data_IF_384695051284
#
_entry.id   IF_384695051284
#
_cell.length_a   1.000
_cell.length_b   1.000
_cell.length_c   1.000
_cell.angle_alpha   90.00
_cell.angle_beta   90.00
_cell.angle_gamma   90.00
#
_symmetry.space_group_name_H-M   'P 1'
#
loop_
_entity.id
_entity.type
_entity.pdbx_description
1 polymer ?
#
# COMPACT_ATOMS: atom_id res chain seq x y z
N UNK A 1 -30.84 -8.24 -0.74
CA UNK A 1 -29.91 -9.36 -0.39
C UNK A 1 -29.33 -9.76 -2.00
N UNK A 2 -28.38 -9.77 -2.73
CA UNK A 2 -27.68 -10.25 -3.58
C UNK A 2 -27.38 -11.68 -3.31
N UNK A 3 -27.68 -12.45 -5.21
CA UNK A 3 -26.76 -13.86 -4.94
C UNK A 3 -25.99 -14.02 -3.98
N UNK A 4 -25.55 -15.18 -2.61
CA UNK A 4 -24.25 -15.33 -2.49
C UNK A 4 -23.68 -16.51 -3.07
N UNK A 5 -22.72 -16.28 -3.24
CA UNK A 5 -22.06 -17.41 -4.67
C UNK A 5 -21.21 -18.11 -3.86
N UNK A 6 -21.07 -19.31 -4.33
CA UNK A 6 -19.98 -20.42 -3.18
C UNK A 6 -18.97 -20.82 -4.26
N UNK A 7 -17.74 -21.02 -3.97
CA UNK A 7 -16.22 -21.15 -4.59
C UNK A 7 -16.42 -22.97 -5.14
N UNK A 8 -16.69 -23.77 -3.86
CA UNK A 8 -16.95 -25.04 -4.02
C UNK A 8 -18.41 -25.61 -3.21
N UNK A 9 -19.06 -26.48 -3.79
CA UNK A 9 -20.29 -27.11 -3.04
C UNK A 9 -20.44 -27.19 -1.30
N UNK A 10 -21.18 -26.94 -1.00
CA UNK A 10 -21.04 -27.12 0.52
C UNK A 10 -22.23 -28.04 0.70
N UNK A 11 -23.22 -28.31 0.17
CA UNK A 11 -24.16 -29.41 0.22
C UNK A 11 -23.63 -30.64 -0.33
N UNK A 12 -24.50 -31.68 -0.59
CA UNK A 12 -25.25 -32.47 -1.40
C UNK A 12 -26.03 -32.06 -2.22
N UNK A 13 -25.57 -31.16 -3.26
CA UNK A 13 -26.59 -30.28 -3.59
C UNK A 13 -27.70 -31.59 -4.73
N UNK A 14 -29.18 -32.12 -4.07
CA UNK A 14 -29.71 -32.43 -4.92
C UNK A 14 -30.33 -32.30 -6.25
N UNK A 15 -29.62 -31.07 -6.40
CA UNK A 15 -29.89 -30.91 -8.38
C UNK A 15 -28.66 -31.33 -9.23
N UNK A 16 -29.33 -32.66 -9.71
CA UNK A 16 -29.00 -33.56 -10.76
C UNK A 16 -28.00 -33.02 -12.19
N UNK A 17 -28.26 -31.27 -12.13
CA UNK A 17 -28.06 -31.03 -13.09
C UNK A 17 -26.16 -30.27 -12.82
N UNK A 18 -25.87 -30.17 -11.18
CA UNK A 18 -24.64 -29.64 -10.77
C UNK A 18 -23.65 -30.87 -10.71
N UNK A 19 -24.48 -32.34 -10.79
CA UNK A 19 -23.79 -33.44 -10.26
C UNK A 19 -23.39 -34.23 -11.61
N UNK A 20 -23.36 -33.45 -13.38
CA UNK A 20 -22.77 -33.82 -14.29
C UNK A 20 -21.56 -32.85 -14.45
N UNK A 21 -21.38 -32.13 -13.52
CA UNK A 21 -19.77 -31.10 -13.85
C UNK A 21 -18.86 -32.10 -13.63
N UNK A 22 -18.07 -31.58 -14.56
CA UNK A 22 -17.04 -32.45 -14.71
C UNK A 22 -15.86 -31.31 -13.14
N UNK A 23 -14.89 -32.16 -12.49
CA UNK A 23 -13.73 -31.30 -12.02
C UNK A 23 -13.02 -30.32 -12.45
N UNK A 24 -12.38 -30.78 -14.03
CA UNK A 24 -12.15 -30.04 -14.97
C UNK A 24 -12.49 -28.51 -15.31
N UNK A 25 -14.12 -28.68 -15.60
CA UNK A 25 -14.80 -27.86 -15.75
C UNK A 25 -15.34 -26.95 -14.59
N UNK A 26 -15.03 -27.37 -13.33
CA UNK A 26 -14.99 -26.89 -11.77
C UNK A 26 -14.06 -26.06 -11.34
N UNK A 27 -12.83 -26.50 -11.50
CA UNK A 27 -11.52 -25.87 -11.66
C UNK A 27 -11.38 -24.69 -12.97
N UNK A 28 -11.70 -24.91 -14.07
CA UNK A 28 -11.66 -23.63 -15.10
C UNK A 28 -12.80 -22.73 -14.95
N UNK A 29 -13.94 -22.60 -14.43
CA UNK A 29 -14.70 -21.60 -13.43
C UNK A 29 -14.32 -20.80 -12.43
N UNK A 30 -13.49 -22.03 -11.42
CA UNK A 30 -12.48 -20.88 -10.70
C UNK A 30 -11.43 -20.07 -11.05
N UNK A 31 -10.50 -20.72 -12.37
CA UNK A 31 -9.60 -19.85 -12.55
C UNK A 31 -10.41 -18.69 -13.54
N UNK A 32 -11.28 -18.67 -14.15
CA UNK A 32 -12.43 -17.65 -14.87
C UNK A 32 -12.91 -16.60 -14.21
N UNK A 33 -13.03 -16.95 -12.72
CA UNK A 33 -13.78 -15.98 -11.80
C UNK A 33 -12.79 -15.44 -11.42
N UNK A 34 -11.37 -16.16 -10.96
CA UNK A 34 -10.05 -14.93 -10.34
C UNK A 34 -9.91 -14.26 -11.51
N UNK A 35 -9.60 -14.72 -12.37
CA UNK A 35 -9.10 -13.88 -13.97
C UNK A 35 -10.28 -12.64 -14.72
N UNK A 36 -11.64 -12.78 -13.89
CA UNK A 36 -12.34 -11.89 -14.27
C UNK A 36 -12.31 -10.80 -13.23
N UNK A 37 -12.17 -11.56 -11.86
CA UNK A 37 -12.22 -10.72 -10.77
C UNK A 37 -10.76 -9.12 -11.44
N UNK A 38 -9.71 -10.01 -11.53
CA UNK A 38 -8.37 -9.06 -11.35
C UNK A 38 -8.72 -7.93 -13.21
N UNK A 39 -9.09 -8.75 -14.10
CA UNK A 39 -9.78 -7.26 -15.32
C UNK A 39 -10.54 -6.73 -14.94
N UNK A 40 -11.53 -6.68 -13.95
CA UNK A 40 -11.74 -5.87 -13.41
C UNK A 40 -11.69 -4.35 -12.54
N UNK A 41 -11.03 -5.50 -11.53
CA UNK A 41 -9.71 -3.89 -10.82
C UNK A 41 -9.11 -3.67 -11.55
N UNK A 42 -8.06 -3.80 -12.92
CA UNK A 42 -7.27 -3.63 -13.82
C UNK A 42 -7.95 -2.49 -14.82
N UNK A 43 -9.27 -2.99 -15.11
CA UNK A 43 -10.33 -1.85 -15.57
C UNK A 43 -10.17 -0.51 -14.90
N UNK A 44 -10.44 -1.27 -13.56
CA UNK A 44 -10.72 0.25 -12.10
C UNK A 44 -9.56 1.35 -12.60
N UNK A 45 -8.69 0.81 -12.56
CA UNK A 45 -6.96 1.91 -12.60
C UNK A 45 -6.13 1.12 -12.14
N UNK A 46 -6.18 -0.10 -11.51
CA UNK A 46 -5.34 -1.18 -10.76
C UNK A 46 -4.04 -1.85 -11.82
N UNK A 47 -2.87 -1.27 -11.37
CA UNK A 47 -1.33 -1.29 -12.27
C UNK A 47 -0.28 -1.99 -11.44
N UNK A 48 -0.63 -2.72 -10.02
CA UNK A 48 -0.16 -2.98 -9.45
C UNK A 48 0.37 -4.72 -9.97
N UNK A 49 1.07 -5.68 -10.03
CA UNK A 49 1.80 -7.22 -10.14
C UNK A 49 0.37 -7.58 -8.73
N UNK A 50 -0.06 -8.79 -9.53
CA UNK A 50 -1.04 -9.73 -8.79
C UNK A 50 0.48 -10.44 -8.13
N UNK A 51 0.44 -10.15 -6.39
CA UNK A 51 1.47 -10.83 -6.10
C UNK A 51 1.15 -12.44 -5.25
N UNK A 52 -0.22 -12.07 -4.54
CA UNK A 52 -0.63 -12.98 -3.76
C UNK A 52 -1.90 -13.10 -3.73
N UNK A 53 -3.11 -14.04 -3.13
CA UNK A 53 -3.86 -14.38 -2.96
C UNK A 53 -4.03 -14.43 -1.08
N UNK A 54 -5.29 -13.65 -1.23
CA UNK A 54 -6.41 -13.55 0.25
C UNK A 54 -7.74 -14.59 0.14
N UNK A 55 -7.64 -15.71 1.38
CA UNK A 55 -9.02 -16.24 1.45
C UNK A 55 -9.14 -16.18 2.63
N UNK A 56 -10.73 -16.27 3.09
CA UNK A 56 -11.79 -16.53 4.18
C UNK A 56 -12.54 -18.21 3.88
N UNK A 57 -12.47 -18.94 4.85
CA UNK A 57 -13.14 -20.08 5.63
C UNK A 57 -12.88 -20.94 3.95
N UNK A 58 -13.69 -21.05 2.80
CA UNK A 58 -13.78 -21.83 1.42
C UNK A 58 -12.87 -21.29 0.62
N UNK A 59 -12.92 -19.80 0.74
CA UNK A 59 -11.82 -19.18 -0.09
C UNK A 59 -10.57 -19.03 0.47
N UNK A 60 -10.05 -19.28 1.20
CA UNK A 60 -8.86 -19.88 1.99
C UNK A 60 -8.65 -21.56 1.57
N UNK A 61 -9.17 -22.32 1.64
CA UNK A 61 -9.37 -23.45 0.65
C UNK A 61 -8.63 -23.48 -0.63
N UNK A 62 -9.51 -22.27 -1.57
CA UNK A 62 -9.39 -21.81 -3.14
C UNK A 62 -7.83 -20.89 -2.94
N UNK A 63 -7.67 -20.84 -2.18
CA UNK A 63 -6.02 -19.78 -2.41
C UNK A 63 -5.16 -20.88 -2.54
N UNK A 64 -5.09 -21.43 -0.92
CA UNK A 64 -4.11 -22.72 -1.07
C UNK A 64 -4.16 -23.46 -2.46
N UNK A 65 -5.24 -23.90 -2.84
CA UNK A 65 -5.25 -24.84 -3.67
C UNK A 65 -4.91 -24.52 -4.91
N UNK A 66 -5.20 -23.27 -5.36
CA UNK A 66 -4.70 -22.33 -6.27
C UNK A 66 -3.11 -22.16 -6.27
N UNK A 67 -1.97 -21.97 -5.50
CA UNK A 67 -0.80 -22.19 -5.08
C UNK A 67 -0.58 -23.73 -5.32
N UNK A 68 -0.96 -24.48 -4.88
CA UNK A 68 -0.95 -25.79 -4.91
C UNK A 68 -0.63 -26.43 -6.00
N UNK A 69 -1.65 -25.74 -7.10
CA UNK A 69 -1.51 -26.69 -8.31
C UNK A 69 -0.80 -25.51 -8.88
N UNK A 70 -0.18 -24.29 -8.98
CA UNK A 70 0.26 -23.36 -9.67
C UNK A 70 2.21 -24.32 -9.24
N UNK A 71 2.12 -24.42 -7.92
CA UNK A 71 3.62 -25.22 -7.60
C UNK A 71 3.48 -26.68 -8.62
N UNK A 72 2.71 -27.61 -8.12
CA UNK A 72 2.54 -28.88 -9.51
C UNK A 72 3.11 -28.60 -10.92
N UNK A 73 2.21 -27.78 -11.61
CA UNK A 73 2.48 -27.56 -12.89
C UNK A 73 3.70 -27.01 -13.23
N UNK A 74 4.34 -26.19 -12.68
CA UNK A 74 5.47 -25.74 -12.44
C UNK A 74 6.81 -26.58 -12.74
N UNK A 75 6.37 -28.14 -11.95
CA UNK A 75 7.02 -29.26 -11.89
C UNK A 75 7.14 -30.02 -12.98
N UNK A 76 5.82 -29.63 -14.00
CA UNK A 76 5.44 -30.78 -15.30
C UNK A 76 5.92 -29.64 -16.91
N UNK A 77 6.89 -29.61 -17.30
CA UNK A 77 6.97 -29.26 -18.79
C UNK A 77 6.27 -29.24 -19.85
N UNK A 78 5.42 -28.48 -20.33
CA UNK A 78 4.68 -28.64 -21.40
C UNK A 78 2.68 -28.73 -20.93
N UNK A 79 2.90 -28.45 -19.57
CA UNK A 79 1.21 -28.19 -19.32
C UNK A 79 1.18 -26.71 -19.29
N UNK A 80 -0.06 -26.26 -20.24
CA UNK A 80 -0.41 -24.60 -20.12
C UNK A 80 -0.86 -24.08 -18.78
N UNK A 81 0.18 -23.13 -18.53
CA UNK A 81 0.02 -22.39 -16.36
C UNK A 81 -1.58 -22.02 -16.73
N UNK A 82 -2.06 -21.98 -16.11
CA UNK A 82 -3.32 -21.65 -16.09
C UNK A 82 -3.30 -19.60 -16.18
N UNK A 83 -4.54 -19.08 -17.07
CA UNK A 83 -4.36 -17.79 -17.50
C UNK A 83 -3.72 -17.12 -16.13
N UNK A 84 -3.53 -16.95 -15.20
CA UNK A 84 -3.13 -16.72 -13.84
C UNK A 84 -1.81 -16.11 -13.99
N UNK A 85 -1.92 -15.12 -12.97
CA UNK A 85 -0.35 -14.47 -12.73
C UNK A 85 0.36 -15.73 -11.80
N UNK A 86 1.43 -15.50 -11.61
CA UNK A 86 2.18 -16.21 -10.43
C UNK A 86 2.43 -15.48 -9.48
N UNK A 87 1.25 -16.38 -8.29
CA UNK A 87 1.43 -15.75 -7.09
C UNK A 87 2.37 -16.53 -6.14
N UNK A 88 3.30 -15.69 -5.33
CA UNK A 88 4.38 -15.91 -4.43
C UNK A 88 3.60 -15.77 -2.79
N UNK A 89 2.50 -15.60 -2.71
CA UNK A 89 2.27 -16.04 -1.68
C UNK A 89 0.68 -15.86 -0.92
N UNK A 90 0.44 -16.70 -0.30
CA UNK A 90 -1.19 -16.98 -0.01
C UNK A 90 -1.44 -16.31 2.06
N UNK A 91 -2.84 -15.63 1.93
CA UNK A 91 -2.99 -15.40 3.55
C UNK A 91 -4.46 -16.25 3.44
N UNK A 92 -4.38 -17.20 4.51
CA UNK A 92 -5.16 -18.53 4.48
C UNK A 92 -5.91 -18.24 6.09
N UNK A 93 -7.04 -17.98 5.99
CA UNK A 93 -7.87 -17.73 7.38
C UNK A 93 -9.02 -18.21 7.73
N UNK A 94 -9.42 -18.92 8.60
CA UNK A 94 -10.17 -20.06 8.60
C UNK A 94 -10.18 -21.00 7.28
N UNK A 95 -9.02 -21.12 6.89
CA UNK A 95 -9.25 -22.04 5.76
C UNK A 95 -9.10 -23.79 6.28
N UNK A 96 -9.87 -24.83 5.57
CA UNK A 96 -9.99 -25.99 6.07
C UNK A 96 -9.60 -26.88 4.85
N UNK A 97 -8.64 -28.00 5.04
CA UNK A 97 -8.10 -28.80 4.02
C UNK A 97 -9.66 -29.83 3.82
N UNK A 98 -9.40 -30.85 2.96
CA UNK A 98 -7.98 -31.24 1.94
C UNK A 98 -7.83 -30.16 1.00
N UNK A 99 -6.93 -29.91 0.44
CA UNK A 99 -6.46 -28.97 -1.05
C UNK A 99 -7.36 -29.82 -2.17
N UNK A 100 -8.17 -28.62 -3.34
CA UNK A 100 -8.72 -29.38 -4.29
C UNK A 100 -7.17 -29.21 -5.40
N UNK A 101 -7.63 -29.52 -6.18
CA UNK A 101 -6.88 -30.19 -7.60
C UNK A 101 -7.56 -29.15 -8.02
N UNK A 102 -6.77 -28.11 -9.04
CA UNK A 102 -7.10 -26.83 -9.71
C UNK A 102 -5.84 -26.77 -11.07
N UNK A 103 -5.42 -27.80 -11.38
CA UNK A 103 -4.96 -28.23 -12.87
C UNK A 103 -5.53 -28.58 -13.39
N UNK A 104 -5.26 -28.09 -14.94
CA UNK A 104 -6.21 -28.06 -15.97
C UNK A 104 -5.69 -28.86 -16.86
N UNK A 105 -6.34 -29.98 -17.42
CA UNK A 105 -5.30 -31.32 -18.14
C UNK A 105 -4.76 -32.57 -17.91
N UNK A 106 -4.41 -32.68 -16.01
CA UNK A 106 -3.76 -33.32 -15.78
C UNK A 106 -4.39 -33.77 -14.41
N UNK A 107 -3.33 -35.40 -14.30
CA UNK A 107 -3.86 -35.92 -13.34
C UNK A 107 -3.69 -35.64 -11.60
N UNK A 108 -4.89 -35.93 -11.17
CA UNK A 108 -4.94 -35.58 -10.23
C UNK A 108 -4.18 -36.51 -9.09
N UNK A 109 -3.18 -35.61 -8.27
CA UNK A 109 -1.82 -35.49 -7.58
C UNK A 109 -2.82 -36.57 -6.20
N UNK A 110 -2.00 -37.34 -5.44
CA UNK A 110 -2.40 -37.82 -3.87
C UNK A 110 -2.85 -37.35 -3.19
N UNK A 111 -3.70 -36.97 -2.19
CA UNK A 111 -4.44 -36.17 -1.09
C UNK A 111 -4.55 -35.30 -1.22
N UNK A 112 -5.21 -35.00 -2.63
CA UNK A 112 -5.89 -33.69 -2.83
C UNK A 112 -7.39 -34.29 -2.69
N UNK A 113 -8.40 -33.36 -3.68
CA UNK A 113 -10.15 -33.47 -3.86
C UNK A 113 -10.72 -33.02 -5.22
N UNK A 114 -10.78 -33.59 -5.73
CA UNK A 114 -11.96 -32.89 -7.61
C UNK A 114 -12.46 -31.15 -6.51
N UNK A 115 -12.27 -30.05 -7.68
CA UNK A 115 -12.95 -29.11 -7.25
C UNK A 115 -14.80 -29.45 -7.36
N UNK A 116 -15.07 -30.24 -7.72
CA UNK A 116 -16.38 -30.91 -7.28
C UNK A 116 -16.75 -31.69 -5.85
N UNK A 117 -16.10 -31.47 -5.34
CA UNK A 117 -15.79 -32.09 -4.12
C UNK A 117 -16.58 -31.43 -2.99
N UNK A 118 -17.90 -32.21 -2.37
CA UNK A 118 -18.04 -30.98 -1.15
C UNK A 118 -16.98 -30.15 -0.36
N UNK A 119 -17.02 -28.88 -0.29
CA UNK A 119 -16.23 -28.35 0.61
C UNK A 119 -16.24 -28.85 2.28
N UNK A 120 -17.62 -29.32 2.99
CA UNK A 120 -17.76 -29.68 3.47
C UNK A 120 -17.56 -31.65 4.06
N UNK A 121 -17.43 -32.28 2.87
CA UNK A 121 -17.10 -33.76 3.11
C UNK A 121 -16.47 -34.30 4.30
N UNK A 122 -16.41 -35.01 4.68
CA UNK A 122 -15.56 -35.85 5.20
C UNK A 122 -14.97 -37.09 4.45
N UNK A 123 -13.40 -36.92 4.74
CA UNK A 123 -12.79 -37.59 3.58
C UNK A 123 -12.18 -38.48 4.21
N UNK A 124 -12.85 -39.79 5.02
CA UNK A 124 -12.57 -40.90 5.39
C UNK A 124 -10.91 -41.77 4.83
N UNK A 125 -10.15 -41.99 4.64
CA UNK A 125 -9.31 -42.77 4.01
C UNK A 125 -8.69 -41.77 2.81
N UNK A 126 -8.91 -40.45 2.63
CA UNK A 126 -7.32 -39.94 1.77
C UNK A 126 -6.24 -40.01 2.27
N UNK A 127 -5.23 -40.44 1.19
CA UNK A 127 -3.88 -40.69 1.71
C UNK A 127 -3.59 -39.26 2.01
N UNK A 128 -2.13 -39.25 3.22
CA UNK A 128 -1.84 -37.72 2.96
C UNK A 128 -0.95 -37.08 1.88
N UNK A 129 -0.70 -36.04 1.53
CA UNK A 129 -0.23 -35.40 0.21
C UNK A 129 1.20 -35.76 0.98
N UNK A 130 1.90 -36.42 0.10
CA UNK A 130 3.56 -37.09 0.48
C UNK A 130 4.68 -35.79 0.90
N UNK A 131 5.55 -35.73 1.52
CA UNK A 131 5.78 -34.56 2.32
C UNK A 131 6.95 -33.56 1.30
N UNK A 132 7.10 -34.43 0.50
CA UNK A 132 8.05 -33.92 -0.91
C UNK A 132 7.01 -32.79 -1.58
N UNK A 133 5.88 -33.41 -1.64
CA UNK A 133 4.58 -32.69 -2.51
C UNK A 133 4.20 -31.78 -1.70
N UNK A 134 4.15 -31.43 -0.17
CA UNK A 134 3.41 -30.30 -0.14
C UNK A 134 3.44 -29.37 -0.09
N UNK A 135 2.73 -27.78 0.23
CA UNK A 135 2.62 -26.72 -0.38
C UNK A 135 4.11 -26.13 0.11
N UNK A 136 5.17 -25.90 -0.87
CA UNK A 136 6.06 -25.02 0.11
C UNK A 136 6.18 -23.28 -0.30
N UNK A 137 5.36 -23.21 -1.40
CA UNK A 137 5.11 -21.68 -1.57
C UNK A 137 4.46 -20.84 -0.36
N UNK A 138 5.65 -19.93 -0.10
CA UNK A 138 5.09 -19.29 1.63
C UNK A 138 3.58 -18.79 1.89
N UNK A 139 3.02 -18.93 3.12
CA UNK A 139 1.62 -19.35 3.03
C UNK A 139 1.36 -18.29 4.81
N UNK A 140 0.19 -17.35 5.10
CA UNK A 140 0.14 -17.40 6.39
C UNK A 140 -0.70 -17.83 6.84
N UNK A 141 -1.09 -18.60 7.43
CA UNK A 141 -2.29 -19.29 8.41
C UNK A 141 -2.61 -18.47 9.54
N UNK A 142 -4.32 -17.80 9.60
CA UNK A 142 -4.54 -16.84 10.49
C UNK A 142 -5.80 -17.36 11.10
N UNK A 143 -5.69 -18.13 12.33
CA UNK A 143 -6.48 -19.03 13.18
C UNK A 143 -7.03 -18.37 14.19
N UNK A 144 -8.27 -17.97 14.54
CA UNK A 144 -9.29 -18.01 15.41
C UNK A 144 -9.23 -19.18 16.63
N UNK A 145 -8.71 -18.87 17.86
CA UNK A 145 -9.03 -20.03 19.28
C UNK A 145 -10.01 -19.95 19.37
N UNK A 146 -11.13 -19.61 19.47
CA UNK A 146 -12.48 -19.88 19.48
C UNK A 146 -13.30 -20.51 18.70
N UNK A 147 -12.45 -20.36 17.38
CA UNK A 147 -13.08 -20.79 16.39
C UNK A 147 -13.57 -22.89 16.28
N UNK A 148 -14.31 -23.37 16.20
CA UNK A 148 -14.83 -24.46 16.33
C UNK A 148 -14.40 -25.44 14.89
N UNK A 149 -14.15 -24.81 14.34
CA UNK A 149 -13.06 -25.45 12.85
C UNK A 149 -11.57 -25.39 13.18
N UNK A 150 -10.74 -24.73 14.38
CA UNK A 150 -9.94 -24.71 14.51
C UNK A 150 -8.88 -25.80 14.09
N UNK A 151 -9.40 -27.44 14.21
CA UNK A 151 -8.96 -28.49 14.49
C UNK A 151 -8.78 -28.43 12.76
N UNK A 152 -9.57 -28.39 12.00
CA UNK A 152 -10.03 -28.17 10.79
C UNK A 152 -8.36 -26.98 10.25
N UNK A 153 -8.28 -26.48 10.53
CA UNK A 153 -7.34 -25.12 9.82
C UNK A 153 -6.30 -25.78 10.34
N UNK A 154 -5.68 -26.19 11.84
CA UNK A 154 -4.45 -26.70 11.93
C UNK A 154 -4.20 -28.13 11.04
N UNK A 155 -5.02 -29.19 10.69
CA UNK A 155 -4.94 -29.58 9.33
C UNK A 155 -4.46 -29.31 8.04
N UNK A 156 -5.08 -28.40 7.72
CA UNK A 156 -4.80 -27.92 6.48
C UNK A 156 -3.22 -27.23 6.49
N UNK A 157 -2.96 -26.42 7.82
CA UNK A 157 -1.51 -26.35 7.56
C UNK A 157 -0.24 -27.70 7.82
N UNK A 158 -0.40 -28.24 8.90
CA UNK A 158 0.42 -29.34 9.22
C UNK A 158 0.26 -30.70 8.05
N UNK A 159 -0.90 -30.51 7.53
CA UNK A 159 -1.03 -31.75 6.24
C UNK A 159 -1.03 -31.47 5.21
N UNK A 160 -1.09 -30.16 4.73
CA UNK A 160 -0.87 -29.56 3.08
C UNK A 160 0.00 -28.67 2.79
N UNK A 161 0.69 -28.33 4.01
CA UNK A 161 1.81 -27.47 4.14
C UNK A 161 2.95 -27.61 4.41
N UNK A 162 3.78 -27.00 3.75
CA UNK A 162 5.42 -27.07 4.31
C UNK A 162 5.89 -26.16 5.80
N UNK A 163 5.79 -26.84 6.38
CA UNK A 163 5.88 -25.87 7.89
C UNK A 163 7.55 -24.90 7.99
N UNK A 164 7.94 -25.01 7.09
CA UNK A 164 9.30 -23.86 7.08
C UNK A 164 8.83 -22.89 5.89
N UNK A 165 8.19 -22.57 5.24
CA UNK A 165 7.55 -21.90 4.40
C UNK A 165 6.06 -21.48 5.12
N UNK A 166 5.74 -21.96 5.75
CA UNK A 166 4.14 -21.51 6.77
C UNK A 166 4.65 -20.61 7.74
N UNK A 167 3.90 -20.00 7.94
CA UNK A 167 3.84 -19.05 8.98
C UNK A 167 2.41 -19.54 9.68
N UNK A 168 2.36 -19.21 11.02
CA UNK A 168 0.74 -19.07 11.90
C UNK A 168 0.69 -17.78 12.88
N UNK A 169 -0.62 -17.58 12.50
CA UNK A 169 -1.00 -15.73 13.74
C UNK A 169 -2.24 -16.71 14.52
N UNK A 170 -2.44 -16.72 15.40
CA UNK A 170 -3.27 -16.73 16.32
C UNK A 170 -4.13 -15.75 16.89
N UNK A 171 -5.04 -15.69 17.00
CA UNK A 171 -5.68 -14.45 17.44
C UNK A 171 -7.20 -14.85 18.64
N UNK A 172 -7.95 -13.95 19.36
CA UNK A 172 -8.77 -14.24 20.26
C UNK A 172 -9.83 -14.16 19.09
N UNK A 173 -10.42 -14.75 18.14
CA UNK A 173 -11.64 -14.92 17.49
C UNK A 173 -12.10 -16.17 16.85
N UNK A 174 -13.41 -16.14 16.84
CA UNK A 174 -14.34 -17.00 16.33
C UNK A 174 -13.99 -17.66 14.38
N UNK A 175 -15.29 -18.25 13.58
CA UNK A 175 -15.25 -18.37 12.66
C UNK A 175 -15.44 -17.00 11.97
N UNK A 176 -14.47 -16.27 11.89
CA UNK A 176 -14.26 -14.74 11.29
C UNK A 176 -13.20 -14.19 10.60
N UNK A 177 -13.28 -12.94 10.29
CA UNK A 177 -12.27 -12.03 9.82
C UNK A 177 -11.80 -10.89 11.30
N UNK A 178 -10.51 -10.85 11.34
CA UNK A 178 -10.24 -9.97 12.77
C UNK A 178 -11.12 -8.15 11.76
N UNK A 179 -11.53 -7.61 13.01
CA UNK A 179 -12.03 -6.48 12.89
C UNK A 179 -11.43 -5.43 14.10
N UNK A 180 -11.23 -6.11 14.91
CA UNK A 180 -10.85 -5.54 15.72
C UNK A 180 -9.35 -4.69 16.12
N UNK A 181 -9.12 -3.39 15.59
CA UNK A 181 -7.84 -2.70 14.79
C UNK A 181 -6.46 -3.34 15.74
N UNK A 182 -6.58 -3.95 17.02
CA UNK A 182 -5.02 -4.84 17.32
C UNK A 182 -4.87 -6.34 16.66
N UNK A 183 -5.89 -6.76 16.59
CA UNK A 183 -5.82 -7.52 15.36
C UNK A 183 -5.55 -7.46 14.40
N UNK A 184 -5.94 -6.72 13.44
CA UNK A 184 -5.75 -5.77 12.14
C UNK A 184 -4.37 -5.41 11.66
N UNK A 185 -3.37 -4.71 12.64
CA UNK A 185 -2.41 -4.26 12.83
C UNK A 185 -1.47 -5.44 12.88
N UNK A 186 -2.01 -6.85 13.74
CA UNK A 186 -1.17 -7.87 13.70
C UNK A 186 -0.99 -8.21 12.69
N UNK A 187 -2.44 -8.58 11.86
CA UNK A 187 -2.02 -9.27 10.49
C UNK A 187 -1.81 -8.41 9.17
N UNK A 188 -2.28 -7.34 9.19
CA UNK A 188 -1.12 -6.33 8.43
C UNK A 188 0.31 -6.31 8.54
N UNK A 189 0.84 -6.57 9.54
CA UNK A 189 2.35 -6.56 10.11
C UNK A 189 2.79 -7.79 9.09
N UNK A 190 1.81 -8.91 9.87
CA UNK A 190 2.84 -9.98 9.43
C UNK A 190 2.64 -10.55 7.81
N UNK A 191 1.56 -9.75 7.34
CA UNK A 191 1.53 -9.79 5.62
C UNK A 191 2.55 -9.35 4.87
N UNK A 192 2.78 -8.03 5.32
CA UNK A 192 3.96 -7.20 4.72
C UNK A 192 5.01 -8.09 5.14
N UNK A 193 5.47 -8.60 6.28
CA UNK A 193 7.14 -9.30 6.84
C UNK A 193 6.74 -10.37 5.62
N UNK A 194 6.00 -10.97 5.23
CA UNK A 194 5.70 -12.35 4.49
C UNK A 194 5.85 -11.67 3.12
N UNK A 195 5.10 -10.30 2.13
CA UNK A 195 5.60 -10.06 1.40
C UNK A 195 6.93 -9.69 0.86
N UNK A 196 7.58 -9.27 2.10
CA UNK A 196 9.25 -9.13 1.51
C UNK A 196 9.56 -10.31 1.54
N UNK A 197 9.96 -10.96 2.54
CA UNK A 197 10.27 -12.36 2.02
C UNK A 197 10.66 -12.63 0.88
N UNK A 198 9.03 -13.20 0.45
CA UNK A 198 8.86 -13.47 -1.05
C UNK A 198 9.35 -13.07 -2.06
N UNK A 199 9.71 -11.20 -1.85
CA UNK A 199 10.62 -10.45 -2.67
C UNK A 199 12.14 -10.58 -2.40
N UNK A 200 12.54 -10.66 -1.59
CA UNK A 200 14.17 -10.78 -1.48
C UNK A 200 14.79 -11.99 -1.89
N UNK A 201 13.68 -13.00 -1.62
CA UNK A 201 14.00 -14.52 -1.78
C UNK A 201 13.69 -14.81 -3.75
N UNK A 202 12.99 -14.30 -4.06
CA UNK A 202 13.26 -13.99 -5.50
C UNK A 202 14.76 -13.16 -5.89
N UNK A 203 15.31 -12.08 -5.58
CA UNK A 203 16.31 -11.78 -5.63
C UNK A 203 17.38 -11.99 -5.18
N UNK A 204 17.59 -13.03 -3.84
CA UNK A 204 18.75 -13.82 -4.02
C UNK A 204 18.75 -15.12 -4.83
N UNK A 205 17.21 -16.12 -5.50
CA UNK A 205 17.76 -17.03 -6.08
C UNK A 205 17.96 -16.67 -7.35
N UNK A 206 17.20 -15.68 -8.31
CA UNK A 206 17.88 -14.76 -8.97
C UNK A 206 19.39 -14.31 -8.97
N UNK A 207 19.33 -13.68 -8.22
CA UNK A 207 21.45 -13.72 -8.24
C UNK A 207 22.33 -15.58 -7.87
N UNK A 208 21.25 -16.11 -7.50
CA UNK A 208 22.03 -17.25 -7.32
C UNK A 208 22.21 -18.56 -8.67
N UNK A 209 21.22 -17.94 -9.31
CA UNK A 209 21.08 -18.47 -10.92
C UNK A 209 21.83 -17.74 -11.61
N UNK A 210 22.07 -16.43 -11.70
CA UNK A 210 23.03 -15.89 -12.46
C UNK A 210 24.51 -15.59 -12.38
N UNK A 211 24.91 -15.73 -10.81
CA UNK A 211 26.70 -16.39 -11.05
C UNK A 211 27.17 -17.51 -11.22
N UNK A 212 26.18 -18.62 -12.11
CA UNK A 212 26.47 -19.56 -13.03
C UNK A 212 27.23 -19.20 -13.90
N UNK A 213 27.00 -17.96 -14.59
CA UNK A 213 27.45 -18.01 -16.37
C UNK A 213 28.11 -16.54 -16.73
N UNK A 214 28.48 -15.89 -15.53
CA UNK A 214 29.11 -14.53 -15.83
C UNK A 214 30.74 -14.33 -15.13
N UNK A 215 31.77 -14.23 -15.93
CA UNK A 215 32.83 -13.88 -16.02
C UNK A 215 32.88 -12.60 -15.29
N UNK A 216 33.59 -12.00 -14.55
CA UNK A 216 33.93 -10.51 -14.21
C UNK A 216 33.94 -9.94 -14.39
N UNK A 217 34.61 -9.57 -16.04
CA UNK A 217 34.75 -8.63 -16.70
C UNK A 217 33.66 -7.63 -16.71
N UNK A 218 32.18 -8.08 -16.95
CA UNK A 218 31.31 -7.18 -17.99
C UNK A 218 30.50 -6.31 -17.07
N UNK A 219 30.50 -6.35 -15.53
CA UNK A 219 29.69 -5.91 -14.14
C UNK A 219 30.48 -4.55 -13.72
N UNK A 220 32.15 -4.45 -13.82
CA UNK A 220 32.25 -3.06 -13.22
C UNK A 220 32.02 -1.98 -14.46
N UNK A 221 31.87 -2.18 -15.71
CA UNK A 221 31.36 -1.44 -16.44
C UNK A 221 30.61 -1.02 -16.57
N UNK A 222 29.44 -1.40 -15.88
CA UNK A 222 27.93 -1.25 -16.06
C UNK A 222 27.40 -0.41 -15.05
N UNK A 223 28.50 -0.49 -13.71
CA UNK A 223 28.04 0.01 -12.27
C UNK A 223 28.70 1.53 -12.62
N UNK A 224 29.48 1.57 -13.04
CA UNK A 224 30.38 2.78 -13.88
C UNK A 224 29.18 3.76 -14.19
N UNK A 225 29.04 3.30 -15.14
CA UNK A 225 28.11 3.58 -16.12
C UNK A 225 26.48 4.27 -15.79
N UNK A 226 26.23 3.38 -14.58
CA UNK A 226 24.49 3.96 -14.32
C UNK A 226 24.78 5.20 -13.08
N UNK A 227 26.08 5.14 -12.70
CA UNK A 227 26.29 6.07 -11.50
C UNK A 227 26.58 7.65 -12.13
N UNK A 228 27.60 7.38 -13.56
CA UNK A 228 27.59 8.59 -14.20
C UNK A 228 26.66 9.36 -14.52
N UNK A 229 25.16 7.99 -15.12
CA UNK A 229 23.96 8.72 -16.00
C UNK A 229 23.18 9.50 -14.50
N UNK A 230 22.91 8.85 -13.60
CA UNK A 230 22.40 9.43 -12.33
C UNK A 230 22.75 11.07 -11.94
N UNK A 231 24.50 11.06 -11.94
CA UNK A 231 24.95 12.03 -11.49
C UNK A 231 24.66 13.38 -12.56
N UNK A 232 24.80 12.96 -14.05
CA UNK A 232 24.23 13.78 -15.03
C UNK A 232 23.15 14.27 -15.06
N UNK A 233 22.10 13.59 -14.85
CA UNK A 233 20.67 13.93 -14.56
C UNK A 233 20.39 15.00 -13.47
N UNK A 234 21.24 14.66 -12.44
CA UNK A 234 20.88 15.64 -11.06
C UNK A 234 21.45 16.71 -11.16
N UNK A 235 22.77 17.05 -12.59
CA UNK A 235 23.20 18.23 -12.30
C UNK A 235 21.96 18.95 -13.27
N UNK A 236 21.69 18.15 -14.12
CA UNK A 236 21.11 19.23 -15.36
C UNK A 236 19.65 19.62 -14.55
N UNK A 237 19.44 18.40 -13.76
CA UNK A 237 18.32 19.08 -13.03
C UNK A 237 18.11 20.75 -11.78
N UNK A 238 19.45 20.48 -11.63
CA UNK A 238 19.95 21.63 -10.40
C UNK A 238 20.30 23.13 -11.11
N UNK A 239 20.80 22.75 -12.56
CA UNK A 239 21.19 23.77 -13.06
C UNK A 239 19.70 24.64 -14.03
N UNK A 240 18.86 23.51 -14.45
CA UNK A 240 17.14 24.01 -14.75
C UNK A 240 16.58 24.68 -13.68
N UNK A 241 16.90 24.21 -12.59
CA UNK A 241 15.93 24.73 -11.17
C UNK A 241 16.74 26.25 -10.97
N UNK A 242 18.27 26.31 -10.87
CA UNK A 242 18.59 27.50 -11.02
C UNK A 242 18.24 28.14 -11.85
N UNK A 243 18.10 28.09 -13.43
CA UNK A 243 17.72 29.16 -14.26
C UNK A 243 16.67 29.69 -14.09
N UNK A 244 15.31 28.86 -13.68
CA UNK A 244 14.06 28.91 -13.20
C UNK A 244 14.11 30.12 -12.10
N UNK A 245 15.03 30.16 -11.44
CA UNK A 245 14.56 30.70 -10.42
C UNK A 245 15.48 32.12 -10.83
N UNK A 246 16.69 32.36 -11.51
CA UNK A 246 17.09 33.51 -11.94
C UNK A 246 16.21 34.16 -13.10
N UNK A 247 15.37 33.59 -13.89
CA UNK A 247 14.47 33.93 -15.04
C UNK A 247 13.37 34.39 -14.47
N UNK A 248 12.53 34.14 -13.36
CA UNK A 248 11.47 34.94 -12.35
C UNK A 248 12.51 36.05 -11.47
N UNK A 249 13.69 36.04 -11.06
CA UNK A 249 14.08 37.16 -10.32
C UNK A 249 13.97 38.10 -11.28
N UNK A 250 14.69 37.81 -13.17
CA UNK A 250 14.95 39.25 -13.65
C UNK A 250 13.73 39.37 -14.32
N UNK A 251 12.69 38.82 -14.41
CA UNK A 251 11.70 38.80 -14.99
C UNK A 251 10.16 39.78 -13.69
N UNK A 252 10.42 39.87 -12.94
CA UNK A 252 10.06 40.31 -11.64
C UNK A 252 9.26 41.68 -11.68
N UNK A 253 8.07 41.56 -11.52
CA UNK A 253 7.09 42.78 -11.81
C UNK A 253 7.67 43.62 -10.58
N UNK A 254 7.91 43.18 -9.63
CA UNK A 254 7.90 43.92 -8.11
C UNK A 254 10.00 44.17 -8.28
N UNK A 255 9.98 44.26 -9.24
CA UNK A 255 11.97 44.97 -9.11
C UNK A 255 12.20 46.75 -9.04
N UNK A 256 10.67 47.20 -9.43
CA UNK A 256 10.37 48.55 -9.48
C UNK A 256 10.35 49.12 -7.62
N UNK A 257 10.20 48.32 -6.72
CA UNK A 257 10.01 48.37 -5.37
C UNK A 257 11.32 48.36 -4.77
N UNK A 258 11.83 49.60 -3.86
CA UNK A 258 12.93 49.86 -3.25
C UNK A 258 12.82 48.04 -2.27
N UNK A 259 14.57 47.38 -2.43
CA UNK A 259 14.83 46.73 -1.26
C UNK A 259 15.61 45.97 -1.71
N UNK A 260 16.22 44.71 -0.83
CA UNK A 260 17.63 44.18 -0.95
C UNK A 260 17.64 43.29 -2.24
N UNK A 261 18.64 43.25 -2.98
CA UNK A 261 18.92 42.91 -4.20
C UNK A 261 18.60 41.64 -4.40
N UNK A 262 18.80 40.68 -3.11
CA UNK A 262 18.59 39.62 -3.04
C UNK A 262 16.82 38.68 -2.78
N UNK A 263 16.45 39.75 -2.52
CA UNK A 263 14.74 39.67 -2.23
C UNK A 263 14.11 39.63 -3.71
N UNK A 264 14.36 39.50 -4.83
CA UNK A 264 14.15 39.34 -6.16
C UNK A 264 14.37 38.00 -6.45
N UNK A 265 14.87 37.27 -5.83
CA UNK A 265 15.06 35.48 -6.39
C UNK A 265 14.59 34.66 -4.92
N UNK A 266 14.77 35.34 -4.10
CA UNK A 266 14.54 34.36 -2.97
C UNK A 266 14.30 34.96 -1.66
N UNK A 267 13.07 34.47 -0.53
CA UNK A 267 12.56 34.99 0.28
C UNK A 267 13.47 34.31 1.90
N UNK A 268 14.70 33.62 1.73
CA UNK A 268 15.39 32.87 2.59
C UNK A 268 15.89 33.61 3.99
N UNK A 269 16.02 34.58 3.74
CA UNK A 269 16.30 35.67 5.21
C UNK A 269 15.46 36.16 5.83
N UNK A 270 13.57 36.57 5.12
CA UNK A 270 12.82 36.22 6.02
C UNK A 270 12.20 34.86 6.37
N UNK A 271 12.84 34.03 6.03
CA UNK A 271 11.94 32.70 6.35
C UNK A 271 12.88 32.47 7.70
N UNK A 272 14.16 32.42 7.68
CA UNK A 272 15.20 32.61 8.66
C UNK A 272 14.70 33.49 9.49
N UNK A 273 14.33 34.11 9.45
CA UNK A 273 14.00 35.62 10.53
C UNK A 273 12.44 35.37 10.99
N UNK A 274 11.73 34.10 10.72
CA UNK A 274 10.76 33.94 11.20
C UNK A 274 10.68 32.80 11.70
N UNK A 275 11.52 31.97 11.53
CA UNK A 275 11.48 30.75 12.25
C UNK A 275 12.33 31.61 13.77
N UNK A 276 13.00 32.10 13.28
CA UNK A 276 14.13 33.01 14.56
C UNK A 276 13.12 33.79 15.91
N UNK A 277 11.95 34.17 15.00
CA UNK A 277 11.46 35.19 16.00
C UNK A 277 11.65 36.35 16.01
N UNK A 278 13.02 36.56 14.78
CA UNK A 278 13.08 38.09 14.64
C UNK A 278 12.80 38.94 13.46
N UNK A 279 11.83 38.45 12.91
CA UNK A 279 10.70 39.00 11.73
C UNK A 279 10.44 40.49 12.07
N UNK A 280 10.08 41.05 13.46
CA UNK A 280 9.79 42.64 13.14
C UNK A 280 10.89 43.31 13.30
N UNK A 281 12.23 43.02 13.89
CA UNK A 281 13.23 43.78 14.07
C UNK A 281 13.56 43.67 12.48
N UNK A 282 13.57 42.46 11.57
CA UNK A 282 14.44 43.04 10.26
C UNK A 282 13.49 43.47 9.68
N UNK A 283 11.65 43.80 9.61
CA UNK A 283 11.27 44.24 8.32
C UNK A 283 11.52 45.83 9.40
N UNK A 284 11.12 46.35 10.36
CA UNK A 284 11.47 47.65 10.86
C UNK A 284 12.88 47.78 10.65
N UNK A 285 14.00 47.17 10.75
CA UNK A 285 15.47 47.52 9.85
C UNK A 285 15.60 47.90 8.32
N UNK A 286 14.39 47.10 7.61
CA UNK A 286 14.62 47.28 5.84
C UNK A 286 13.61 49.04 5.74
N UNK A 287 12.66 48.94 6.79
CA UNK A 287 11.82 50.33 6.90
C UNK A 287 12.58 51.62 6.73
N UNK A 288 13.05 51.26 8.23
CA UNK A 288 14.38 52.37 8.37
C UNK A 288 15.42 52.56 6.97
N UNK A 289 15.99 51.67 6.06
CA UNK A 289 16.73 51.83 5.38
C UNK A 289 16.24 52.25 3.86
N UNK A 290 15.16 51.66 3.50
CA UNK A 290 13.94 51.18 2.09
C UNK A 290 13.14 52.13 1.80
N UNK A 291 12.16 53.09 3.11
CA UNK A 291 11.35 53.56 3.21
C UNK A 291 10.02 52.55 3.69
N UNK A 292 9.17 53.38 3.41
CA UNK A 292 7.86 53.00 3.68
C UNK A 292 7.00 51.53 3.08
N UNK A 293 8.04 51.15 1.37
CA UNK A 293 7.12 49.99 0.95
C UNK A 293 8.53 49.71 0.48
N UNK A 294 8.65 48.41 1.48
CA UNK A 294 9.85 47.46 0.96
C UNK A 294 9.94 45.94 0.60
N UNK A 295 10.37 46.05 -0.62
CA UNK A 295 10.38 43.94 -0.97
C UNK A 295 10.75 42.92 -0.40
N UNK A 296 9.96 42.13 0.49
CA UNK A 296 10.52 40.91 1.02
C UNK A 296 10.72 40.18 0.90
N UNK A 297 10.35 39.52 -0.21
CA UNK A 297 10.60 38.50 -0.77
C UNK A 297 9.97 38.89 -2.81
N UNK A 298 9.92 37.45 -4.01
CA UNK A 298 10.14 37.96 -5.25
C UNK A 298 8.53 37.82 -5.21
N UNK A 299 7.69 37.71 -4.53
CA UNK A 299 6.24 37.88 -4.22
C UNK A 299 5.68 38.51 -2.85
N UNK A 300 6.50 39.52 -2.09
CA UNK A 300 6.13 39.97 -1.26
C UNK A 300 6.93 41.32 -1.07
N UNK A 301 6.08 42.20 -0.38
CA UNK A 301 6.21 43.24 -0.28
C UNK A 301 5.21 43.94 1.38
N UNK A 302 6.33 44.69 2.08
CA UNK A 302 5.78 44.97 3.34
C UNK A 302 5.89 46.73 3.09
N UNK A 303 4.32 46.77 3.63
CA UNK A 303 3.81 48.68 3.42
C UNK A 303 3.59 48.88 4.73
N UNK A 304 4.10 49.98 5.05
CA UNK A 304 4.36 50.67 6.24
C UNK A 304 3.43 52.18 6.16
N UNK A 305 2.39 52.16 5.67
CA UNK A 305 1.90 53.59 5.36
C UNK A 305 0.54 53.85 6.31
N UNK A 306 0.18 54.19 7.17
CA UNK A 306 -0.69 54.42 7.90
C UNK A 306 -1.97 55.11 7.17
N UNK A 307 -2.09 55.64 6.35
CA UNK A 307 -3.33 56.36 5.10
C UNK A 307 -3.52 54.98 4.37
N UNK A 308 -2.81 54.00 4.03
CA UNK A 308 -2.65 52.86 3.03
C UNK A 308 -3.78 52.00 4.38
N UNK A 309 -3.06 51.80 5.36
CA UNK A 309 -3.69 51.02 6.24
C UNK A 309 -5.51 51.01 6.96
N UNK A 310 -5.85 52.34 6.82
CA UNK A 310 -7.40 52.80 6.68
C UNK A 310 -8.01 51.99 5.19
N UNK A 311 -7.41 52.67 4.43
CA UNK A 311 -7.95 52.07 2.85
C UNK A 311 -8.04 50.38 2.95
N UNK A 312 -6.87 49.48 3.48
CA UNK A 312 -6.95 48.10 3.30
C UNK A 312 -8.14 47.19 4.47
N UNK A 313 -8.36 48.00 5.35
CA UNK A 313 -9.13 47.94 6.01
C UNK A 313 -11.03 47.79 5.68
N UNK A 314 -10.93 49.05 5.10
CA UNK A 314 -12.07 49.60 4.54
C UNK A 314 -12.51 48.54 3.61
N UNK A 315 -12.22 47.62 3.11
CA UNK A 315 -12.51 46.59 2.12
C UNK A 315 -13.45 45.31 2.82
N UNK A 316 -14.52 45.10 1.98
CA UNK A 316 -15.06 44.27 2.40
C UNK A 316 -14.60 42.85 2.27
N UNK A 317 -14.20 41.52 3.57
CA UNK A 317 -13.76 40.70 3.69
C UNK A 317 -13.37 39.82 2.51
N UNK A 318 -11.89 39.63 1.93
CA UNK A 318 -11.95 38.74 1.13
C UNK A 318 -11.67 37.49 1.47
N UNK A 319 -12.14 36.28 0.18
CA UNK A 319 -12.18 35.19 0.18
C UNK A 319 -10.50 34.64 0.53
N UNK A 320 -10.64 34.48 1.84
CA UNK A 320 -9.31 33.85 1.91
C UNK A 320 -9.37 32.19 1.53
N UNK A 321 -8.46 32.25 0.41
CA UNK A 321 -7.92 30.98 -0.10
C UNK A 321 -7.51 29.98 1.00
N UNK A 322 -7.63 28.59 0.65
CA UNK A 322 -8.09 27.50 1.52
C UNK A 322 -6.50 27.14 1.63
N UNK A 323 -5.35 27.74 1.97
CA UNK A 323 -4.11 27.36 2.68
C UNK A 323 -3.54 28.06 3.15
N UNK A 324 -4.12 27.94 4.59
CA UNK A 324 -3.08 28.31 6.11
C UNK A 324 -3.36 27.08 6.97
N UNK A 325 -2.38 26.44 6.73
CA UNK A 325 -1.99 25.45 7.45
C UNK A 325 -2.38 25.49 8.69
N UNK A 326 -3.07 24.24 9.54
CA UNK A 326 -3.43 24.03 11.09
C UNK A 326 -2.90 23.35 11.81
N UNK A 327 -1.26 24.44 12.00
CA UNK A 327 -0.56 23.63 12.82
C UNK A 327 0.12 24.31 13.95
N UNK A 328 -0.25 25.46 14.63
CA UNK A 328 0.39 26.16 15.40
C UNK A 328 -0.47 27.41 16.14
N UNK A 329 -1.98 27.42 15.87
CA UNK A 329 -2.77 28.15 17.00
C UNK A 329 -3.37 27.28 18.24
N UNK A 330 -2.87 26.49 18.37
CA UNK A 330 -3.82 25.26 19.36
C UNK A 330 -3.22 24.72 20.48
N UNK A 331 -2.13 25.89 20.51
CA UNK A 331 -1.10 25.24 22.28
C UNK A 331 -0.99 26.53 22.77
N UNK A 332 -1.56 28.13 23.01
CA UNK A 332 -1.44 28.87 23.46
C UNK A 332 -2.53 30.13 24.27
N UNK A 333 -3.62 29.41 23.77
CA UNK A 333 -4.79 29.94 24.25
C UNK A 333 -5.76 29.67 25.22
N UNK A 334 -5.78 28.07 26.07
CA UNK A 334 -6.05 27.88 27.06
C UNK A 334 -5.34 27.94 28.25
N UNK A 335 -5.41 28.72 29.34
CA UNK A 335 -5.53 28.80 30.59
C UNK A 335 -5.33 30.38 31.01
N UNK A 336 -6.12 30.79 31.60
CA UNK A 336 -6.11 32.10 32.43
C UNK A 336 -7.58 31.84 32.44
N UNK A 337 -7.82 32.21 33.97
CA UNK A 337 -9.30 32.59 34.43
C UNK A 337 -9.45 33.64 34.78
N UNK A 338 -11.20 33.76 34.33
CA UNK A 338 -12.01 34.78 35.20
C UNK A 338 -11.85 35.50 36.07
N UNK A 339 -11.54 37.27 36.25
CA UNK A 339 -12.79 37.70 37.25
C UNK A 339 -13.01 39.48 36.94
N UNK A 340 -14.37 38.82 37.44
CA UNK A 340 -15.76 40.04 37.48
C UNK A 340 -15.35 41.69 37.39
N UNK A 341 -16.17 42.33 37.13
CA UNK A 341 -16.67 43.67 37.82
C UNK A 341 -16.41 45.00 36.76
N UNK A 342 -17.64 45.52 36.43
CA UNK A 342 -18.10 46.47 36.89
C UNK A 342 -18.99 47.16 35.93
N UNK A 343 -20.66 47.25 36.04
CA UNK A 343 -21.32 48.34 35.82
C UNK A 343 -22.00 48.89 34.56
N UNK A 344 -23.19 48.83 34.31
CA UNK A 344 -24.15 49.74 33.72
C UNK A 344 -24.42 51.40 34.04
N UNK A 345 -24.18 52.19 33.08
CA UNK A 345 -24.67 53.71 33.27
C UNK A 345 -25.22 54.21 31.94
N UNK A 346 -26.48 54.41 32.19
CA UNK A 346 -27.75 55.23 31.44
C UNK A 346 -27.40 56.77 31.68
N UNK A 347 -28.78 56.82 30.21
CA UNK A 347 -28.86 58.10 29.96
C UNK A 347 -27.82 58.88 29.35
N UNK A 348 -28.51 59.49 28.39
CA UNK A 348 -30.16 60.00 28.17
C UNK A 348 -30.57 60.46 26.91
#
# INVERSE_FOLDING_TARGET
MGPFKAWLRWEDDRDPQRQQHDHQEAAMRIHDSVKAAMDEDDELGGTGEWIGLLGFSQGAKVCGSLLFSQQRCAQMPGEQSPKLPRFRFAILLAGRGPLVWLGLGSDMPTGVVGATTSSTALHIGLPPIPLADRLHIPTLHVHGLRDPGLSRHQELLYRCCDTATSQLLEWDGAHQVPTKSVDVLALAKEILVLARKTVDNEFSDGVQRYTRYFSASSILWKFNMIQFSCLAIAVVGLGLALLVVLVRGFQNEFRRVPGPWYTLFADLVLKISVITGRRMYYVDSLDKKYGPYVRMGPNEVAVNDPVGFVQIHKIPKFKKSECQTPSLRKAILEDIPFVSSLLPLRSA
#
